data_IF_279181502450
#
_entry.id   IF_279181502450
#
_cell.length_a   1.000
_cell.length_b   1.000
_cell.length_c   1.000
_cell.angle_alpha   90.00
_cell.angle_beta   90.00
_cell.angle_gamma   90.00
#
_symmetry.space_group_name_H-M   'P 1'
#
loop_
_entity.id
_entity.type
_entity.pdbx_description
1 polymer ?
#
# COMPACT_ATOMS: atom_id res chain seq x y z
N UNK A 1 -11.10 -4.66 18.17
CA UNK A 1 -9.53 -4.23 17.89
C UNK A 1 -9.25 -4.21 16.51
N UNK A 2 -9.44 -5.51 15.54
CA UNK A 2 -8.57 -5.89 13.94
C UNK A 2 -9.98 -4.80 13.15
N UNK A 3 -11.28 -4.77 13.53
CA UNK A 3 -12.57 -4.22 12.67
C UNK A 3 -12.24 -2.71 12.68
N UNK A 4 -12.00 -2.71 14.04
CA UNK A 4 -11.67 -0.90 14.26
C UNK A 4 -10.57 -0.16 13.66
N UNK A 5 -9.46 -0.89 12.94
CA UNK A 5 -8.34 -0.59 12.59
C UNK A 5 -8.82 -0.89 10.70
N UNK A 6 -9.79 -1.63 10.16
CA UNK A 6 -9.86 -2.09 9.01
C UNK A 6 -10.56 -0.60 8.49
N UNK A 7 -11.81 -0.27 9.33
CA UNK A 7 -13.03 0.89 9.00
C UNK A 7 -11.90 1.94 9.22
N UNK A 8 -10.72 2.53 9.92
CA UNK A 8 -10.26 3.42 9.95
C UNK A 8 -9.20 3.45 8.93
N UNK A 9 -8.43 2.68 8.08
CA UNK A 9 -7.84 2.56 7.23
C UNK A 9 -8.73 2.81 5.71
N UNK A 10 -10.02 2.16 5.84
CA UNK A 10 -10.92 2.68 4.72
C UNK A 10 -11.58 3.78 4.84
N UNK A 11 -11.96 4.60 6.06
CA UNK A 11 -12.24 6.32 6.27
C UNK A 11 -10.89 6.98 6.32
N UNK A 12 -9.77 6.32 5.80
CA UNK A 12 -8.63 7.17 6.20
C UNK A 12 -8.35 7.23 4.60
N UNK A 13 -8.04 5.97 3.53
CA UNK A 13 -7.59 6.04 2.50
C UNK A 13 -8.53 5.91 1.38
N UNK A 14 -9.84 5.33 1.53
CA UNK A 14 -10.78 4.51 0.52
C UNK A 14 -10.22 3.41 -0.17
N UNK A 15 -9.61 3.05 0.40
CA UNK A 15 -8.81 2.01 -0.23
C UNK A 15 -8.89 0.80 0.32
N UNK A 16 -9.58 -0.61 -0.29
CA UNK A 16 -9.30 -1.84 -0.35
C UNK A 16 -8.56 -2.58 -0.68
N UNK A 17 -7.39 -2.18 -1.85
CA UNK A 17 -6.18 -3.16 -1.33
C UNK A 17 -5.10 -2.47 0.04
N UNK A 18 -4.98 -1.31 0.45
CA UNK A 18 -4.46 -1.41 1.78
C UNK A 18 -5.47 -2.36 2.61
N UNK A 19 -6.53 -2.37 2.63
CA UNK A 19 -6.81 -3.20 3.70
C UNK A 19 -6.07 -4.73 3.50
N UNK A 20 -6.49 -5.02 2.12
CA UNK A 20 -6.32 -6.04 1.68
C UNK A 20 -4.33 -6.73 1.50
N UNK A 21 -3.37 -5.46 1.60
CA UNK A 21 -2.41 -5.32 1.92
C UNK A 21 -2.16 -5.78 3.53
N UNK A 22 -2.49 -4.77 4.50
CA UNK A 22 -2.44 -4.78 6.09
C UNK A 22 -3.39 -6.65 6.66
N UNK A 23 -4.20 -6.99 5.74
CA UNK A 23 -4.56 -8.65 6.21
C UNK A 23 -3.47 -9.22 5.56
N UNK A 24 -2.88 -9.31 4.74
CA UNK A 24 -1.67 -10.49 4.15
C UNK A 24 -0.58 -9.90 4.80
N UNK A 25 -0.63 -8.92 5.71
CA UNK A 25 0.80 -8.99 6.60
C UNK A 25 1.55 -9.87 7.40
N UNK A 26 2.28 -10.68 7.32
CA UNK A 26 2.71 -11.71 8.30
C UNK A 26 2.32 -11.41 9.71
N UNK A 27 2.81 -10.43 10.18
CA UNK A 27 2.48 -10.40 11.43
C UNK A 27 0.43 -10.08 11.47
N UNK A 28 0.03 -9.93 11.18
CA UNK A 28 -1.46 -10.13 10.91
C UNK A 28 -1.71 -11.68 11.22
N UNK A 29 -1.38 -12.27 10.10
CA UNK A 29 -1.42 -13.66 9.75
C UNK A 29 -1.27 -14.54 11.24
N UNK A 30 0.15 -14.14 11.36
CA UNK A 30 0.63 -15.16 12.26
C UNK A 30 -0.51 -14.71 13.99
N UNK A 31 -0.32 -13.14 14.40
CA UNK A 31 -1.64 -13.09 14.85
C UNK A 31 -2.85 -13.89 15.29
N UNK A 32 -3.76 -13.71 14.01
CA UNK A 32 -4.92 -14.89 13.75
C UNK A 32 -4.60 -15.97 14.26
N UNK A 33 -3.38 -16.74 13.56
CA UNK A 33 -3.23 -18.16 13.60
C UNK A 33 -3.15 -18.10 15.58
N UNK A 34 -2.21 -17.42 16.33
CA UNK A 34 -1.78 -17.87 17.30
C UNK A 34 -3.27 -17.70 18.25
N UNK A 35 -4.03 -16.46 17.60
CA UNK A 35 -5.42 -16.54 18.51
C UNK A 35 -6.22 -17.27 18.33
N UNK A 36 -6.48 -18.05 16.93
CA UNK A 36 -7.16 -19.05 16.74
C UNK A 36 -6.65 -20.82 17.26
N UNK A 37 -5.77 -20.78 17.48
CA UNK A 37 -5.27 -21.69 18.20
C UNK A 37 -5.58 -21.69 19.88
N UNK A 38 -4.68 -20.72 20.46
CA UNK A 38 -5.17 -19.95 21.85
C UNK A 38 -6.41 -20.28 22.36
N UNK A 39 -8.04 -19.84 21.40
CA UNK A 39 -9.03 -20.06 21.76
C UNK A 39 -9.59 -21.69 21.80
N UNK A 40 -9.14 -22.02 20.67
CA UNK A 40 -9.04 -23.79 20.65
C UNK A 40 -8.43 -24.60 21.66
N UNK A 41 -7.31 -24.29 22.40
CA UNK A 41 -6.93 -24.68 23.75
C UNK A 41 -7.41 -24.30 24.62
N UNK A 42 -8.02 -23.19 24.87
CA UNK A 42 -8.87 -22.63 26.51
C UNK A 42 -10.39 -23.15 26.21
N UNK A 43 -10.69 -23.50 25.07
CA UNK A 43 -12.20 -24.18 24.75
C UNK A 43 -12.02 -25.51 25.27
N UNK A 44 -10.80 -26.27 24.41
CA UNK A 44 -10.81 -27.24 24.50
C UNK A 44 -10.02 -28.38 26.83
N UNK A 45 -9.64 -26.86 26.83
CA UNK A 45 -9.40 -26.89 28.42
C UNK A 45 -10.88 -27.25 29.55
N UNK A 46 -11.83 -26.24 28.75
CA UNK A 46 -13.11 -26.02 29.37
C UNK A 46 -13.89 -26.99 29.06
N UNK A 47 -13.99 -27.83 27.60
CA UNK A 47 -15.10 -28.63 27.26
C UNK A 47 -14.44 -30.48 28.09
N UNK A 48 -13.18 -30.38 28.14
CA UNK A 48 -12.20 -31.49 28.38
C UNK A 48 -12.09 -31.16 29.72
N UNK A 49 -13.11 -31.72 30.79
CA UNK A 49 -12.51 -31.77 32.38
C UNK A 49 -11.16 -32.57 32.67
N UNK A 50 -10.81 -32.24 33.54
CA UNK A 50 -9.66 -33.35 34.14
C UNK A 50 -9.79 -34.60 34.06
N UNK A 51 -9.35 -35.90 33.63
CA UNK A 51 -9.55 -36.91 33.68
C UNK A 51 -10.88 -37.15 32.94
N UNK A 52 -11.31 -36.85 31.82
CA UNK A 52 -12.26 -36.86 30.82
C UNK A 52 -11.74 -38.50 30.13
N UNK A 53 -10.11 -38.60 30.10
CA UNK A 53 -9.15 -39.72 29.59
C UNK A 53 -8.60 -40.15 30.55
N UNK A 54 -8.78 -41.46 31.18
CA UNK A 54 -8.04 -42.35 32.34
C UNK A 54 -6.57 -42.67 31.68
N UNK A 55 -5.74 -42.59 31.63
CA UNK A 55 -4.54 -43.25 30.67
C UNK A 55 -3.37 -43.39 32.34
N UNK A 56 -4.35 -43.42 33.64
CA UNK A 56 -3.13 -43.77 34.73
C UNK A 56 -2.53 -42.78 34.97
N UNK A 57 -1.43 -43.14 35.27
CA UNK A 57 -0.16 -42.25 35.73
C UNK A 57 0.01 -41.05 34.35
N UNK A 58 -0.34 -41.39 32.97
CA UNK A 58 0.25 -40.63 32.42
C UNK A 58 -0.98 -38.97 31.94
N UNK A 59 -2.05 -39.74 32.63
CA UNK A 59 -3.42 -38.70 32.37
C UNK A 59 -2.95 -36.98 33.03
N UNK A 60 -2.02 -37.54 34.22
CA UNK A 60 -1.37 -36.23 35.19
C UNK A 60 -0.44 -35.20 34.67
N UNK A 61 0.70 -35.78 33.36
CA UNK A 61 1.34 -35.22 32.49
C UNK A 61 0.65 -34.97 31.27
N UNK A 62 -0.32 -35.19 30.60
CA UNK A 62 -1.30 -34.70 29.91
C UNK A 62 -1.78 -33.61 30.26
N UNK A 63 -3.25 -33.86 31.50
CA UNK A 63 -3.04 -32.36 31.91
C UNK A 63 -2.47 -31.23 32.68
N UNK A 64 -1.08 -31.50 32.54
CA UNK A 64 0.21 -30.11 33.26
C UNK A 64 0.36 -29.61 31.60
N UNK A 65 0.96 -30.56 30.75
CA UNK A 65 1.33 -30.41 29.41
C UNK A 65 0.35 -29.23 28.55
N UNK A 66 -1.18 -29.56 28.77
CA UNK A 66 -1.79 -28.78 27.89
C UNK A 66 -2.02 -27.41 28.86
N UNK A 67 -2.00 -27.15 30.29
CA UNK A 67 -1.49 -25.68 30.92
C UNK A 67 -0.20 -25.27 30.70
N UNK A 68 0.79 -26.03 30.69
CA UNK A 68 2.22 -25.61 30.13
C UNK A 68 1.74 -24.89 28.52
N UNK A 69 1.12 -25.69 27.63
CA UNK A 69 0.91 -25.44 25.86
C UNK A 69 0.09 -23.80 26.02
N UNK A 70 -0.78 -23.98 26.96
CA UNK A 70 -2.00 -23.06 26.84
C UNK A 70 -1.02 -21.48 27.40
N UNK A 71 -0.30 -21.52 28.65
CA UNK A 71 0.50 -20.11 28.79
C UNK A 71 2.11 -20.02 28.02
N UNK A 72 2.66 -21.51 26.97
CA UNK A 72 2.94 -20.54 26.02
C UNK A 72 2.66 -19.60 24.93
N UNK A 73 1.59 -20.38 24.61
CA UNK A 73 0.92 -19.38 23.47
C UNK A 73 -0.18 -18.34 24.35
N UNK A 74 -0.35 -18.39 25.13
CA UNK A 74 -0.63 -16.37 26.14
C UNK A 74 -0.18 -15.53 25.99
N UNK A 75 1.68 -16.20 26.10
CA UNK A 75 2.84 -15.38 26.06
C UNK A 75 2.92 -15.26 24.78
N UNK A 76 3.23 -15.81 23.97
CA UNK A 76 3.06 -16.01 22.32
C UNK A 76 2.44 -14.94 21.76
N UNK A 77 0.67 -14.85 21.64
CA UNK A 77 -0.12 -13.57 21.47
C UNK A 77 0.42 -12.86 22.59
N UNK A 78 0.75 -12.36 23.31
CA UNK A 78 0.76 -11.12 24.23
C UNK A 78 1.67 -10.50 22.97
N UNK A 79 2.58 -11.31 22.65
CA UNK A 79 3.85 -10.82 21.84
C UNK A 79 3.72 -10.31 20.57
N UNK A 80 2.80 -11.42 20.22
CA UNK A 80 2.14 -10.98 18.90
C UNK A 80 1.20 -9.62 18.82
N UNK A 81 0.51 -9.05 19.80
CA UNK A 81 -0.27 -8.00 19.71
C UNK A 81 0.81 -6.55 19.69
N UNK A 82 1.86 -6.98 20.41
CA UNK A 82 3.20 -5.81 20.14
C UNK A 82 3.07 -5.75 18.65
N UNK A 83 3.69 -6.75 18.00
CA UNK A 83 3.66 -6.92 16.48
C UNK A 83 2.89 -6.05 15.71
N UNK A 84 1.42 -6.35 15.97
CA UNK A 84 -0.11 -5.77 15.33
C UNK A 84 0.21 -4.16 15.77
N UNK A 85 0.02 -4.22 17.01
CA UNK A 85 0.25 -2.38 17.17
C UNK A 85 1.35 -1.48 16.78
N UNK A 86 2.32 -1.96 16.43
CA UNK A 86 3.24 -1.47 15.50
C UNK A 86 3.21 -0.87 14.10
N UNK A 87 2.06 -2.25 14.10
CA UNK A 87 1.45 -2.48 12.02
C UNK A 87 0.60 -1.60 12.09
N UNK A 88 -0.50 -1.12 12.66
CA UNK A 88 -1.11 -0.68 12.77
C UNK A 88 -0.86 0.89 13.01
N UNK A 89 0.53 1.44 14.26
CA UNK A 89 0.94 2.80 13.64
C UNK A 89 1.47 2.90 12.27
N UNK A 90 2.17 2.21 11.58
CA UNK A 90 2.71 2.17 10.42
C UNK A 90 1.77 2.39 9.46
N UNK A 91 0.57 1.98 9.50
CA UNK A 91 -0.98 2.51 8.93
C UNK A 91 -1.64 3.50 8.40
N UNK A 92 -1.74 3.93 9.96
CA UNK A 92 -2.33 5.16 10.39
C UNK A 92 -1.44 6.24 10.21
N UNK A 93 0.21 6.24 10.38
CA UNK A 93 0.64 7.45 9.54
C UNK A 93 1.48 7.41 8.17
N UNK A 94 0.80 8.40 7.39
CA UNK A 94 0.78 7.95 6.07
C UNK A 94 2.36 8.39 5.60
N UNK A 95 3.21 8.61 6.52
CA UNK A 95 4.62 8.67 5.93
C UNK A 95 5.42 7.29 5.70
N UNK A 96 4.96 6.72 7.02
CA UNK A 96 5.37 5.88 7.45
C UNK A 96 4.93 4.27 6.80
N UNK A 97 3.74 4.65 6.20
CA UNK A 97 2.92 3.86 5.18
C UNK A 97 4.26 3.96 4.22
N UNK A 98 3.73 4.84 3.58
CA UNK A 98 4.68 5.05 2.21
C UNK A 98 5.94 4.45 2.51
N UNK A 99 6.79 4.57 3.48
CA UNK A 99 8.45 3.84 3.70
C UNK A 99 8.35 2.58 3.52
N UNK A 100 6.65 2.16 4.06
CA UNK A 100 6.66 0.43 4.16
C UNK A 100 6.34 0.22 3.06
N UNK A 101 5.77 0.71 2.44
CA UNK A 101 4.70 0.05 0.65
C UNK A 101 6.10 0.27 0.16
N UNK A 102 6.92 0.90 0.16
CA UNK A 102 8.50 1.10 -1.11
C UNK A 102 9.26 -0.20 -0.59
N UNK A 103 9.78 -0.11 0.57
CA UNK A 103 10.32 -1.43 0.89
C UNK A 103 9.79 -2.49 0.99
N UNK A 104 9.08 -2.58 0.70
CA UNK A 104 8.10 -4.45 0.66
C UNK A 104 8.70 -4.63 -0.86
N UNK A 105 9.07 -5.64 -1.17
CA UNK A 105 9.57 -5.95 -2.26
C UNK A 105 9.01 -7.15 -2.70
N UNK A 106 8.02 -8.00 -1.65
CA UNK A 106 7.22 -9.42 -1.60
C UNK A 106 6.24 -9.37 -2.83
N UNK A 107 5.78 -8.56 -3.02
CA UNK A 107 4.68 -8.48 -4.40
C UNK A 107 4.92 -6.89 -4.97
N UNK A 108 5.52 -7.04 -5.68
CA UNK A 108 5.46 -5.55 -6.53
C UNK A 108 4.57 -5.02 -6.83
N UNK A 109 3.89 -5.66 -7.98
CA UNK A 109 2.89 -5.15 -8.85
C UNK A 109 1.62 -4.48 -7.66
N UNK A 110 1.02 -5.82 -6.71
CA UNK A 110 0.17 -5.15 -5.59
C UNK A 110 0.58 -4.15 -4.66
N UNK A 111 1.87 -3.44 -4.30
CA UNK A 111 2.28 -2.96 -3.49
C UNK A 111 2.47 -1.44 -4.42
N UNK A 112 2.82 -1.85 -5.53
CA UNK A 112 2.75 0.06 -6.67
C UNK A 112 0.85 0.35 -6.76
N UNK A 113 0.55 -0.70 -6.42
CA UNK A 113 -1.10 0.02 -7.34
C UNK A 113 -1.87 1.09 -5.62
N UNK A 114 -1.35 -0.45 -4.38
CA UNK A 114 -1.94 0.14 -3.17
C UNK A 114 -1.16 1.53 -2.69
N UNK A 115 0.47 1.97 -3.35
CA UNK A 115 0.98 3.01 -3.26
C UNK A 115 0.32 4.37 -4.15
N UNK A 116 0.09 4.08 -5.04
CA UNK A 116 -0.79 4.58 -6.00
C UNK A 116 -2.36 5.43 -5.31
N UNK A 117 -2.91 4.25 -4.79
CA UNK A 117 -4.77 4.92 -3.88
C UNK A 117 -3.99 5.33 -3.11
N UNK A 118 -2.53 5.27 -2.19
CA UNK A 118 -1.86 6.23 -1.18
C UNK A 118 -1.79 7.70 -1.60
N UNK A 119 -1.37 7.57 -2.66
CA UNK A 119 -1.11 9.03 -3.46
C UNK A 119 -1.95 9.83 -3.87
N UNK A 120 -3.22 9.39 -4.21
CA UNK A 120 -4.42 9.53 -4.70
C UNK A 120 -5.15 9.87 -3.03
N UNK A 121 -5.32 9.00 -2.04
CA UNK A 121 -5.87 9.44 -1.21
C UNK A 121 -5.23 10.82 -0.38
N UNK A 122 -3.88 11.46 -0.18
CA UNK A 122 -3.38 12.27 0.11
C UNK A 122 -3.30 13.51 -0.65
N UNK A 123 -3.52 13.74 -2.45
CA UNK A 123 -4.26 14.48 -3.12
C UNK A 123 -5.45 14.78 -2.27
N UNK A 124 -6.52 13.78 -2.03
CA UNK A 124 -8.15 14.06 -1.43
C UNK A 124 -7.44 15.14 -0.19
N UNK A 125 -6.75 14.66 0.85
CA UNK A 125 -6.65 15.45 1.55
C UNK A 125 -5.63 16.42 1.80
N UNK A 126 -5.07 16.67 0.81
CA UNK A 126 -4.25 18.22 0.35
C UNK A 126 -2.65 17.85 1.57
N UNK A 127 -2.08 16.46 2.01
CA UNK A 127 -0.85 16.50 2.79
C UNK A 127 0.03 16.53 2.12
N UNK A 128 0.68 18.22 1.81
CA UNK A 128 1.74 18.24 1.10
C UNK A 128 3.05 17.55 1.32
N UNK A 129 3.50 17.26 2.69
CA UNK A 129 4.65 16.62 2.73
C UNK A 129 4.63 15.36 2.19
N UNK A 130 3.83 14.74 2.63
CA UNK A 130 3.65 13.53 1.61
C UNK A 130 3.35 13.28 0.46
N UNK A 131 2.52 14.47 -0.07
CA UNK A 131 2.68 14.26 -1.54
C UNK A 131 4.34 14.69 -2.39
N UNK A 132 5.02 15.40 -1.48
CA UNK A 132 6.67 15.89 -2.20
C UNK A 132 7.14 14.29 -2.16
N UNK A 133 6.92 13.99 -1.04
CA UNK A 133 7.86 12.62 -1.04
C UNK A 133 6.94 11.43 -2.13
N UNK A 134 5.64 11.38 -2.01
CA UNK A 134 5.57 10.83 -3.70
C UNK A 134 5.77 10.90 -4.34
N UNK A 135 5.73 12.40 -4.91
CA UNK A 135 6.34 12.92 -6.44
C UNK A 135 7.95 12.63 -6.29
N UNK A 136 8.59 12.34 -5.19
CA UNK A 136 10.17 12.13 -5.27
C UNK A 136 10.12 10.77 -5.78
N UNK A 137 9.58 9.97 -4.89
CA UNK A 137 9.58 8.50 -4.93
C UNK A 137 9.15 8.30 -6.79
N UNK A 138 8.07 8.58 -7.29
CA UNK A 138 7.60 8.51 -8.65
C UNK A 138 8.36 8.80 -9.54
N UNK A 139 9.27 9.70 -9.26
CA UNK A 139 10.45 10.13 -9.85
C UNK A 139 11.51 9.29 -10.10
N UNK A 140 12.25 9.04 -9.05
CA UNK A 140 13.19 8.46 -8.49
C UNK A 140 12.97 6.51 -9.11
N UNK A 141 11.73 5.64 -9.31
CA UNK A 141 11.68 4.86 -9.94
C UNK A 141 11.12 4.62 -11.46
N UNK A 142 10.97 5.95 -11.58
CA UNK A 142 10.62 5.88 -13.06
C UNK A 142 12.25 6.30 -13.65
N UNK A 143 13.05 7.07 -13.10
CA UNK A 143 14.30 7.14 -13.49
C UNK A 143 15.12 5.58 -13.23
N UNK A 144 15.09 4.72 -12.25
CA UNK A 144 15.18 3.77 -12.04
C UNK A 144 14.91 2.43 -13.38
N UNK A 145 13.86 2.15 -13.74
CA UNK A 145 13.19 1.58 -14.68
C UNK A 145 13.89 1.66 -16.09
N UNK A 146 14.61 3.41 -16.06
CA UNK A 146 15.31 3.72 -17.56
C UNK A 146 17.23 3.54 -17.02
N UNK A 147 17.30 2.90 -15.96
CA UNK A 147 18.68 2.83 -15.64
C UNK A 147 19.52 1.82 -16.67
N UNK A 148 20.75 1.90 -17.61
CA UNK A 148 21.05 1.20 -18.46
C UNK A 148 20.28 1.09 -20.02
N UNK A 149 19.44 1.30 -20.04
CA UNK A 149 18.30 1.53 -21.30
C UNK A 149 18.43 2.92 -22.36
N UNK A 150 19.58 3.34 -22.33
CA UNK A 150 19.66 4.36 -23.25
C UNK A 150 19.25 3.91 -24.60
N UNK A 151 18.71 5.01 -25.39
CA UNK A 151 18.86 4.58 -26.92
C UNK A 151 17.54 3.93 -27.00
N UNK A 152 16.90 2.77 -26.39
CA UNK A 152 16.06 1.26 -26.74
C UNK A 152 14.45 2.30 -26.36
N UNK A 153 13.59 1.69 -27.68
CA UNK A 153 11.86 1.64 -26.99
C UNK A 153 11.77 1.42 -25.40
N UNK A 154 11.52 2.18 -24.68
CA UNK A 154 10.99 1.67 -23.49
C UNK A 154 9.39 1.98 -23.15
N UNK A 155 9.09 0.57 -22.65
CA UNK A 155 8.04 -0.11 -21.95
C UNK A 155 8.27 0.60 -20.10
N UNK A 156 6.96 1.11 -20.06
CA UNK A 156 6.94 0.80 -18.32
C UNK A 156 6.13 -0.25 -18.05
N UNK A 157 5.86 -0.65 -16.58
CA UNK A 157 5.10 -1.51 -16.03
C UNK A 157 3.35 -0.98 -16.04
N UNK A 158 2.83 -1.75 -16.49
CA UNK A 158 1.21 -1.76 -16.71
C UNK A 158 0.97 -0.24 -15.66
N UNK A 159 1.35 -0.92 -14.29
CA UNK A 159 1.16 0.16 -13.02
C UNK A 159 1.16 1.05 -13.09
N UNK A 160 2.68 1.73 -13.69
CA UNK A 160 2.80 2.96 -13.97
C UNK A 160 1.73 4.01 -14.62
N UNK A 161 1.51 2.91 -16.00
CA UNK A 161 0.49 3.72 -16.63
C UNK A 161 -0.49 4.02 -15.96
N UNK A 162 -1.37 3.28 -15.40
CA UNK A 162 -2.88 3.27 -14.89
C UNK A 162 -2.61 4.09 -13.69
N UNK A 163 -1.52 3.74 -12.93
CA UNK A 163 -0.72 4.86 -11.96
C UNK A 163 -1.35 6.29 -11.75
N UNK A 164 -0.53 6.79 -13.27
CA UNK A 164 -0.13 8.29 -13.48
C UNK A 164 -1.50 8.70 -14.13
N UNK A 165 -2.97 7.99 -15.08
CA UNK A 165 -3.52 8.73 -14.89
C UNK A 165 -4.65 8.65 -14.18
N UNK A 166 -4.59 7.94 -13.31
CA UNK A 166 -5.43 7.99 -12.34
C UNK A 166 -5.02 9.19 -11.63
N UNK A 167 -3.95 9.23 -10.49
CA UNK A 167 -3.18 10.44 -10.47
C UNK A 167 -3.80 11.58 -10.94
N UNK A 168 -3.58 11.84 -12.31
CA UNK A 168 -3.39 13.29 -13.22
C UNK A 168 -5.05 13.42 -13.02
N UNK A 169 -6.00 12.37 -13.52
CA UNK A 169 -7.81 11.98 -13.00
C UNK A 169 -7.93 13.31 -11.74
N UNK A 170 -7.38 12.60 -10.30
CA UNK A 170 -7.56 13.05 -9.22
C UNK A 170 -7.01 14.85 -9.34
N UNK A 171 -5.87 14.81 -9.93
CA UNK A 171 -5.50 16.27 -9.87
C UNK A 171 -6.26 17.49 -10.69
N UNK A 172 -7.04 16.90 -12.18
CA UNK A 172 -7.99 17.66 -12.67
C UNK A 172 -9.28 17.59 -11.56
N UNK A 173 -9.34 16.85 -11.36
CA UNK A 173 -10.54 17.35 -10.25
C UNK A 173 -10.60 18.43 -9.13
N UNK A 174 -9.49 18.56 -8.51
CA UNK A 174 -8.86 19.25 -7.27
C UNK A 174 -9.11 20.64 -7.97
N UNK A 175 -9.99 21.29 -7.41
CA UNK A 175 -10.51 22.83 -7.51
C UNK A 175 -9.21 23.87 -6.81
N UNK A 176 -8.72 23.28 -6.02
CA UNK A 176 -7.20 23.87 -5.45
C UNK A 176 -6.13 24.54 -6.46
N UNK A 177 -6.43 25.73 -6.83
CA UNK A 177 -5.02 26.21 -7.93
C UNK A 177 -3.98 25.87 -6.98
N UNK A 178 -3.51 26.08 -6.01
CA UNK A 178 -1.96 26.52 -6.18
C UNK A 178 -0.87 25.41 -5.70
N UNK A 179 -1.21 24.17 -5.21
CA UNK A 179 -0.73 22.96 -5.34
C UNK A 179 -0.73 22.01 -6.88
N UNK A 180 -1.92 22.48 -7.57
CA UNK A 180 -2.33 21.49 -8.60
C UNK A 180 -1.30 22.03 -9.92
N UNK A 181 -1.45 23.41 -10.11
CA UNK A 181 -0.71 23.68 -11.53
C UNK A 181 0.55 23.55 -11.62
N UNK A 182 1.48 23.07 -10.30
CA UNK A 182 2.84 22.93 -10.37
C UNK A 182 3.26 21.84 -10.67
N UNK A 183 2.07 20.76 -10.34
CA UNK A 183 2.32 19.10 -10.23
C UNK A 183 1.54 18.75 -11.45
N UNK A 184 0.47 19.41 -11.78
CA UNK A 184 -0.12 18.49 -13.26
C UNK A 184 0.85 18.43 -14.64
N UNK A 185 1.54 19.09 -14.54
CA UNK A 185 2.92 18.78 -15.51
C UNK A 185 3.67 17.84 -14.92
N UNK A 186 3.84 18.12 -13.98
CA UNK A 186 4.98 16.81 -13.44
C UNK A 186 4.58 15.20 -13.50
N UNK A 187 3.35 15.07 -13.16
CA UNK A 187 3.11 13.83 -13.29
C UNK A 187 3.28 13.09 -14.75
N UNK A 188 2.54 14.44 -15.75
CA UNK A 188 2.86 13.30 -17.25
C UNK A 188 4.26 13.67 -17.94
N UNK A 189 4.90 14.69 -17.49
CA UNK A 189 6.59 14.94 -17.63
C UNK A 189 7.36 14.04 -16.80
N UNK A 190 6.83 13.22 -15.90
CA UNK A 190 7.49 12.47 -15.27
C UNK A 190 8.04 10.98 -16.33
N UNK A 191 7.43 11.02 -17.50
CA UNK A 191 7.95 9.69 -18.18
C UNK A 191 8.86 10.00 -19.31
N UNK A 192 8.95 11.57 -19.59
CA UNK A 192 9.61 12.55 -20.40
C UNK A 192 10.48 12.73 -19.96
N UNK A 193 10.69 13.43 -19.02
CA UNK A 193 12.05 13.83 -18.81
C UNK A 193 13.36 13.35 -18.39
N UNK A 194 14.29 13.80 -18.49
CA UNK A 194 15.53 13.41 -18.90
C UNK A 194 15.97 11.91 -20.38
N UNK A 195 14.79 12.00 -21.06
CA UNK A 195 14.95 11.03 -22.37
C UNK A 195 14.70 11.79 -23.81
N UNK A 196 16.19 11.05 -24.23
CA UNK A 196 16.22 11.54 -25.56
C UNK A 196 15.78 10.63 -26.55
N UNK A 197 14.73 10.33 -26.78
CA UNK A 197 13.70 9.60 -27.47
C UNK A 197 13.73 10.12 -29.21
N UNK A 198 14.13 8.68 -29.80
CA UNK A 198 13.43 8.54 -31.02
C UNK A 198 11.96 8.40 -31.63
N UNK A 199 12.13 7.13 -30.79
CA UNK A 199 10.85 6.37 -30.40
C UNK A 199 10.16 6.56 -29.56
N UNK A 200 9.21 6.72 -28.81
CA UNK A 200 7.94 6.38 -28.43
C UNK A 200 7.05 4.88 -28.41
N UNK A 201 7.20 4.81 -26.94
CA UNK A 201 6.33 3.46 -26.44
C UNK A 201 5.04 3.23 -27.36
N UNK A 202 3.88 2.79 -27.67
CA UNK A 202 2.74 3.11 -27.75
C UNK A 202 2.29 3.49 -26.48
N UNK A 203 2.22 2.88 -25.23
CA UNK A 203 1.65 2.77 -24.46
C UNK A 203 1.49 4.43 -23.69
N UNK A 204 2.61 4.68 -23.63
CA UNK A 204 3.51 5.81 -23.19
C UNK A 204 3.09 6.89 -23.90
N UNK A 205 2.79 6.83 -25.54
CA UNK A 205 1.71 7.79 -25.80
C UNK A 205 0.11 7.93 -25.59
N UNK A 206 0.14 6.65 -25.62
CA UNK A 206 -1.66 6.55 -25.17
C UNK A 206 -1.84 6.91 -23.69
N UNK A 207 -1.30 7.05 -22.72
CA UNK A 207 -1.41 7.51 -21.52
C UNK A 207 -0.94 9.01 -21.39
N UNK A 208 0.33 9.35 -22.54
CA UNK A 208 0.09 11.08 -22.26
C UNK A 208 -1.30 11.32 -22.40
N UNK A 209 -1.52 10.96 -23.83
CA UNK A 209 -2.66 11.46 -24.48
C UNK A 209 -4.11 11.10 -23.79
N UNK A 210 -4.14 10.12 -22.83
CA UNK A 210 -5.36 10.03 -21.97
C UNK A 210 -5.29 11.50 -21.16
N UNK A 211 -4.22 11.44 -20.37
CA UNK A 211 -4.04 12.51 -19.69
C UNK A 211 -3.94 13.71 -19.58
N UNK A 212 -3.86 14.22 -21.05
CA UNK A 212 -4.20 15.69 -22.02
C UNK A 212 -5.51 15.36 -22.29
N UNK A 213 -6.19 14.27 -22.34
CA UNK A 213 -7.59 14.70 -22.91
C UNK A 213 -8.13 14.72 -21.99
N UNK A 214 -8.28 14.12 -20.30
CA UNK A 214 -8.54 14.45 -19.17
C UNK A 214 -8.53 16.08 -18.96
N UNK A 215 -7.27 16.43 -18.85
CA UNK A 215 -7.17 18.18 -18.84
C UNK A 215 -7.78 18.78 -19.63
N UNK A 216 -8.01 18.29 -20.51
CA UNK A 216 -9.03 18.93 -21.50
C UNK A 216 -10.91 19.01 -21.03
N UNK A 217 -10.98 17.62 -21.03
CA UNK A 217 -12.31 17.54 -20.42
C UNK A 217 -12.58 18.53 -18.97
N UNK A 218 -11.50 18.28 -17.54
CA UNK A 218 -11.69 19.18 -16.13
C UNK A 218 -10.92 20.67 -16.77
N UNK A 219 -11.33 21.23 -17.90
CA UNK A 219 -11.51 22.66 -18.30
C UNK A 219 -9.89 22.92 -17.68
N UNK A 220 -8.61 22.19 -18.10
CA UNK A 220 -7.09 22.75 -17.13
C UNK A 220 -6.19 23.44 -18.52
N UNK A 221 -6.23 23.77 -19.32
CA UNK A 221 -6.12 23.91 -20.50
C UNK A 221 -4.91 25.24 -20.61
N UNK A 222 -4.70 25.46 -19.32
CA UNK A 222 -3.18 26.47 -19.21
C UNK A 222 -2.35 25.42 -18.62
N UNK A 223 -2.63 23.79 -18.87
CA UNK A 223 -1.65 22.82 -18.11
C UNK A 223 -1.31 22.27 -19.30
N UNK A 224 -2.10 22.31 -20.66
CA UNK A 224 -1.82 21.97 -21.74
C UNK A 224 -0.45 23.11 -22.35
N UNK A 225 -0.86 24.19 -22.29
CA UNK A 225 0.04 25.16 -22.78
C UNK A 225 1.25 25.19 -22.24
N UNK A 226 1.21 24.77 -20.85
CA UNK A 226 2.58 24.42 -20.35
C UNK A 226 3.20 23.53 -20.96
N UNK A 227 2.57 22.53 -21.50
CA UNK A 227 3.36 21.27 -21.86
C UNK A 227 3.98 21.55 -23.15
N UNK A 228 2.99 22.13 -23.87
CA UNK A 228 3.37 22.21 -25.57
C UNK A 228 4.55 23.82 -25.15
N UNK A 229 4.36 24.24 -24.46
CA UNK A 229 5.33 25.75 -24.72
C UNK A 229 7.07 25.02 -23.98
N UNK A 230 7.17 23.68 -23.44
CA UNK A 230 8.19 23.55 -22.79
C UNK A 230 8.76 22.09 -23.92
N UNK A 231 8.19 21.79 -24.77
CA UNK A 231 8.26 20.99 -25.84
C UNK A 231 8.97 21.68 -27.70
#
# INVERSE_FOLDING_TARGET
MLIGVIQRIDDKYESTRLIQLFMNERSTKHFLGLLAITIFLLFYQLVAPPNYFDFGALTKYIDYSAIILATIFCVLLTFSIFMIFRLIYIYNVPEKLQKHLIKRNDIPRNTRKAWFELFIAMLKQNNVDVLRDCYQELYDWTMSLREGRQWTVMEYPPELYEGIISVNEQLCMQQKEAVSIKNGNDIVNVMLDGVQFTIMHQNTYRTIWTCLNQQLFYKRSEWILKYWGAA
#
